data_IF_812498234154
#
_entry.id   IF_812498234154
#
_cell.length_a   1.000
_cell.length_b   1.000
_cell.length_c   1.000
_cell.angle_alpha   90.00
_cell.angle_beta   90.00
_cell.angle_gamma   90.00
#
_symmetry.space_group_name_H-M   'P 1'
#
loop_
_entity.id
_entity.type
_entity.pdbx_description
1 polymer ?
#
# COMPACT_ATOMS: atom_id res chain seq x y z
N UNK A 1 -0.82 -17.96 -3.80
CA UNK A 1 0.47 -17.31 -3.99
C UNK A 1 0.97 -17.65 -5.16
N UNK A 2 1.68 -17.25 -5.85
CA UNK A 2 2.40 -17.39 -7.47
C UNK A 2 3.63 -18.95 -7.11
N UNK A 3 3.24 -19.95 -7.48
CA UNK A 3 3.97 -21.27 -7.92
C UNK A 3 5.34 -20.84 -7.50
N UNK A 4 6.34 -21.46 -6.75
CA UNK A 4 7.89 -21.67 -6.74
C UNK A 4 8.49 -21.81 -8.13
N UNK A 5 7.85 -21.74 -9.47
CA UNK A 5 7.87 -21.96 -10.81
C UNK A 5 8.07 -20.33 -11.45
N UNK A 6 8.65 -19.63 -12.26
CA UNK A 6 8.53 -18.47 -12.85
C UNK A 6 8.07 -18.72 -13.92
N UNK A 7 7.15 -17.11 -13.96
CA UNK A 7 5.99 -17.04 -15.39
C UNK A 7 5.65 -16.03 -15.55
N UNK A 8 5.53 -15.17 -16.76
CA UNK A 8 4.87 -13.88 -17.56
C UNK A 8 3.64 -13.82 -17.00
N UNK A 9 3.44 -12.61 -16.46
CA UNK A 9 2.08 -12.56 -15.75
C UNK A 9 1.78 -10.93 -16.28
N UNK A 10 0.62 -10.60 -16.83
CA UNK A 10 0.12 -9.45 -17.22
C UNK A 10 -0.28 -8.67 -16.11
N UNK A 11 0.11 -7.65 -15.52
CA UNK A 11 -0.33 -7.05 -14.46
C UNK A 11 -1.60 -6.07 -14.65
N UNK A 12 -2.82 -5.83 -14.53
CA UNK A 12 -3.68 -4.66 -14.75
C UNK A 12 -3.04 -3.06 -14.32
N UNK A 13 -4.38 -2.44 -14.97
CA UNK A 13 -3.93 -0.86 -14.36
C UNK A 13 -4.39 -1.10 -13.02
N UNK A 14 -4.09 -0.13 -11.90
CA UNK A 14 -4.12 -0.27 -9.89
C UNK A 14 -4.13 1.01 -9.93
N UNK A 15 -4.94 1.18 -8.97
CA UNK A 15 -4.82 2.33 -8.38
C UNK A 15 -3.84 2.47 -6.76
N UNK A 16 -3.34 3.17 -6.48
CA UNK A 16 -2.23 2.86 -5.02
C UNK A 16 -2.19 4.22 -4.78
N UNK A 17 -2.25 4.00 -3.34
CA UNK A 17 -1.45 5.18 -2.46
C UNK A 17 -0.49 4.65 -2.02
N UNK A 18 1.03 5.74 -2.62
CA UNK A 18 2.29 5.56 -2.92
C UNK A 18 2.99 6.60 -1.66
N UNK A 19 4.01 6.17 -1.22
CA UNK A 19 4.90 7.34 -0.43
C UNK A 19 6.35 6.75 -1.37
N UNK A 20 7.12 7.79 -2.02
CA UNK A 20 8.50 7.55 -2.77
C UNK A 20 9.77 8.42 -1.52
N UNK A 21 10.54 7.10 -1.30
CA UNK A 21 11.81 7.85 -0.33
C UNK A 21 13.07 6.96 -1.09
N UNK A 22 13.88 6.79 -0.25
CA UNK A 22 15.07 6.73 -0.08
C UNK A 22 15.67 6.38 1.07
N UNK A 23 16.68 5.60 1.03
CA UNK A 23 17.50 4.97 2.40
C UNK A 23 17.77 3.77 2.61
N UNK A 24 18.09 3.43 4.14
CA UNK A 24 17.97 2.02 4.55
C UNK A 24 16.56 1.71 5.36
N UNK A 25 15.69 0.56 4.60
CA UNK A 25 14.82 0.79 5.36
C UNK A 25 14.69 -0.72 6.26
N UNK A 26 15.82 -0.76 6.99
CA UNK A 26 16.42 -1.51 8.46
C UNK A 26 16.35 -0.10 9.12
N UNK A 27 16.53 1.02 9.27
CA UNK A 27 16.89 1.95 9.94
C UNK A 27 15.74 1.98 10.53
N UNK A 28 15.42 1.84 11.96
CA UNK A 28 14.19 1.83 13.00
C UNK A 28 13.85 3.05 13.15
N UNK A 29 14.37 4.29 12.80
CA UNK A 29 13.71 5.65 12.69
C UNK A 29 14.00 6.34 11.51
N UNK A 30 14.22 5.59 10.34
CA UNK A 30 14.33 5.88 9.01
C UNK A 30 12.74 5.69 7.81
N UNK A 31 13.05 6.57 7.17
CA UNK A 31 11.72 7.19 6.33
C UNK A 31 10.88 6.25 5.97
N UNK A 32 11.53 4.88 5.83
CA UNK A 32 10.69 3.51 5.13
C UNK A 32 9.56 3.19 6.55
N UNK A 33 10.24 3.14 7.97
CA UNK A 33 9.21 2.95 8.50
C UNK A 33 7.89 4.07 9.08
N UNK A 34 8.39 5.34 8.87
CA UNK A 34 7.24 6.31 8.87
C UNK A 34 6.63 6.39 7.62
N UNK A 35 6.93 5.89 6.75
CA UNK A 35 6.27 6.25 5.48
C UNK A 35 5.22 4.60 5.38
N UNK A 36 5.76 3.68 5.97
CA UNK A 36 4.75 2.12 6.12
C UNK A 36 3.55 2.91 7.25
N UNK A 37 3.90 3.52 8.19
CA UNK A 37 2.59 4.46 9.38
C UNK A 37 1.84 4.83 8.85
N UNK A 38 2.35 6.02 7.70
CA UNK A 38 1.48 6.90 6.63
C UNK A 38 0.20 6.04 5.94
N UNK A 39 0.64 5.01 5.30
CA UNK A 39 0.29 4.29 4.04
C UNK A 39 -0.74 3.27 5.39
N UNK A 40 -0.73 2.97 5.81
CA UNK A 40 -1.75 1.85 6.72
C UNK A 40 -2.68 3.06 7.46
N UNK A 41 -2.23 3.81 7.60
CA UNK A 41 -2.90 5.40 8.75
C UNK A 41 -4.52 5.21 7.54
N UNK A 42 -3.76 6.22 6.34
CA UNK A 42 -4.76 6.34 5.11
C UNK A 42 -5.37 4.73 4.88
N UNK A 43 -4.69 3.93 4.77
CA UNK A 43 -5.41 2.69 4.18
C UNK A 43 -7.11 2.36 5.05
N UNK A 44 -6.53 2.30 6.27
CA UNK A 44 -7.24 2.55 7.29
C UNK A 44 -8.72 3.29 7.45
N UNK A 45 -8.15 4.40 7.64
CA UNK A 45 -9.14 5.54 7.76
C UNK A 45 -10.00 5.32 6.85
N UNK A 46 -9.99 5.68 5.36
CA UNK A 46 -10.49 5.33 4.16
C UNK A 46 -11.58 3.68 4.20
N UNK A 47 -10.84 3.00 4.82
CA UNK A 47 -11.94 1.20 5.15
C UNK A 47 -12.93 1.74 5.97
N UNK A 48 -12.60 2.47 7.30
CA UNK A 48 -13.92 2.45 8.20
C UNK A 48 -14.55 3.68 7.68
N UNK A 49 -14.20 4.32 7.20
CA UNK A 49 -15.25 5.27 6.71
C UNK A 49 -16.54 4.76 6.35
N UNK A 50 -16.73 3.46 6.28
CA UNK A 50 -18.20 2.89 5.87
C UNK A 50 -18.57 2.54 7.24
N UNK A 51 -17.90 3.04 8.22
CA UNK A 51 -19.35 2.91 9.45
C UNK A 51 -19.00 4.63 10.10
N UNK A 52 -18.98 5.21 9.74
CA UNK A 52 -19.21 6.71 9.74
C UNK A 52 -20.76 7.34 9.20
N UNK A 53 -21.18 8.61 9.26
CA UNK A 53 -22.06 9.06 8.72
C UNK A 53 -21.73 9.82 7.77
N UNK A 54 -20.55 9.90 7.04
CA UNK A 54 -20.00 10.56 5.77
C UNK A 54 -19.95 9.49 5.44
N UNK A 55 -20.71 9.19 3.77
CA UNK A 55 -20.23 8.46 2.79
C UNK A 55 -19.33 8.84 2.00
N UNK A 56 -18.40 8.36 1.52
CA UNK A 56 -17.53 8.52 0.16
C UNK A 56 -18.09 8.03 -1.09
N UNK A 57 -18.09 8.98 -1.66
CA UNK A 57 -19.10 8.73 -3.20
C UNK A 57 -18.11 7.64 -3.70
N UNK A 58 -18.41 6.92 -4.58
CA UNK A 58 -17.79 5.56 -4.75
C UNK A 58 -16.59 4.43 -3.93
N UNK A 59 -17.12 4.50 -2.85
CA UNK A 59 -16.40 3.70 -1.60
C UNK A 59 -17.08 2.38 -2.29
N UNK A 60 -16.42 1.65 -1.85
CA UNK A 60 -16.63 -0.17 -1.85
C UNK A 60 -16.03 -0.88 -0.31
N UNK A 61 -16.47 -1.57 0.26
CA UNK A 61 -15.54 -2.41 1.02
C UNK A 61 -14.44 -3.74 0.41
N UNK A 62 -13.34 -3.26 1.21
CA UNK A 62 -12.12 -3.67 1.03
C UNK A 62 -11.36 -4.05 2.20
N UNK A 63 -10.81 -5.87 1.73
CA UNK A 63 -9.80 -5.52 2.31
C UNK A 63 -8.22 -5.23 2.18
N UNK A 64 -7.40 -4.49 3.65
CA UNK A 64 -6.29 -3.69 3.46
C UNK A 64 -5.11 -4.81 2.46
N UNK A 65 -4.87 -4.48 1.39
CA UNK A 65 -3.60 -5.51 0.47
C UNK A 65 -2.63 -5.44 1.10
N UNK A 66 -2.03 -6.30 1.07
CA UNK A 66 -0.29 -6.98 1.53
C UNK A 66 0.47 -5.32 0.90
N UNK A 67 1.42 -5.15 1.79
CA UNK A 67 2.60 -3.79 1.62
C UNK A 67 3.58 -4.55 0.05
N UNK A 68 3.21 -3.65 -0.81
CA UNK A 68 3.85 -3.34 -2.15
C UNK A 68 5.27 -2.68 -1.82
N UNK A 69 6.84 -2.96 -2.45
CA UNK A 69 7.33 -2.04 -2.52
C UNK A 69 8.01 -1.96 -4.09
N UNK A 70 8.18 -0.83 -4.63
CA UNK A 70 9.30 -0.42 -6.12
C UNK A 70 10.95 -0.26 -5.40
N UNK A 71 11.30 -0.71 -5.81
CA UNK A 71 12.83 -0.86 -5.24
C UNK A 71 13.84 -0.95 -6.97
N UNK A 72 14.41 0.70 -6.87
CA UNK A 72 15.90 0.60 -8.05
C UNK A 72 16.88 1.26 -7.23
N UNK A 73 17.92 0.32 -7.87
CA UNK A 73 18.66 1.23 -7.38
C UNK A 73 19.24 2.71 -8.56
N UNK A 74 19.22 4.27 -8.25
CA UNK A 74 19.82 4.93 -9.04
C UNK A 74 21.02 5.02 -9.62
#
# INVERSE_FOLDING_TARGET
>A
MPKGTPSIVTVPKMNYIAVRGSGNPNDADGEYKQAIGLLYGIAFTIKMSKKEDHQIDGYFDYVVPPLEGFWWQG
#
